data_IF_262266003261
#
_entry.id   IF_262266003261
#
_cell.length_a   1.000
_cell.length_b   1.000
_cell.length_c   1.000
_cell.angle_alpha   90.00
_cell.angle_beta   90.00
_cell.angle_gamma   90.00
#
_symmetry.space_group_name_H-M   'P 1'
#
loop_
_entity.id
_entity.type
_entity.pdbx_description
1 polymer ?
#
# COMPACT_ATOMS: atom_id res chain seq x y z
N UNK A 1 26.88 -24.56 21.28
CA UNK A 1 27.19 -23.48 22.85
C UNK A 1 27.51 -24.35 23.82
N UNK A 2 28.82 -23.87 24.05
CA UNK A 2 29.43 -24.42 25.71
C UNK A 2 28.98 -23.55 26.55
N UNK A 3 28.24 -23.83 27.40
CA UNK A 3 27.92 -23.13 28.81
C UNK A 3 29.23 -22.63 29.34
N UNK A 4 30.56 -22.88 28.94
CA UNK A 4 31.59 -22.51 30.20
C UNK A 4 32.55 -21.32 29.21
N UNK A 5 31.92 -20.42 28.21
CA UNK A 5 32.37 -19.40 27.56
C UNK A 5 31.59 -18.53 26.98
N UNK A 6 30.85 -17.90 27.92
CA UNK A 6 29.65 -16.80 27.38
C UNK A 6 29.72 -15.81 26.89
N UNK A 7 31.33 -15.57 26.69
CA UNK A 7 31.79 -14.16 26.08
C UNK A 7 32.28 -14.57 24.53
N UNK A 8 32.37 -15.57 23.94
CA UNK A 8 32.59 -16.28 22.86
C UNK A 8 31.28 -16.64 22.44
N UNK A 9 30.41 -17.32 22.81
CA UNK A 9 29.18 -17.18 22.36
C UNK A 9 28.51 -15.99 22.05
N UNK A 10 28.34 -14.82 23.10
CA UNK A 10 28.14 -13.56 22.54
C UNK A 10 29.02 -13.10 21.55
N UNK A 11 30.33 -13.32 21.41
CA UNK A 11 31.04 -12.60 20.25
C UNK A 11 30.54 -13.05 19.18
N UNK A 12 30.30 -14.35 19.21
CA UNK A 12 30.25 -15.38 17.74
C UNK A 12 28.21 -15.24 17.09
N UNK A 13 27.72 -14.67 18.36
CA UNK A 13 25.95 -14.16 17.70
C UNK A 13 26.32 -12.61 17.17
N UNK A 14 27.07 -11.90 17.60
CA UNK A 14 27.28 -10.52 17.18
C UNK A 14 28.18 -10.43 15.96
N UNK A 15 28.72 -11.63 15.56
CA UNK A 15 29.10 -11.59 14.36
C UNK A 15 28.69 -11.95 13.23
N UNK A 16 27.67 -13.25 13.66
CA UNK A 16 26.59 -13.88 13.30
C UNK A 16 25.67 -13.03 12.46
N UNK A 17 25.29 -11.81 13.57
CA UNK A 17 24.24 -10.18 13.37
C UNK A 17 25.06 -9.33 12.48
N UNK A 18 26.31 -9.04 12.24
CA UNK A 18 26.94 -8.84 11.22
C UNK A 18 27.20 -8.93 10.11
N UNK A 19 27.13 -10.41 9.67
CA UNK A 19 27.40 -11.56 8.63
C UNK A 19 25.94 -11.16 7.77
N UNK A 20 24.42 -11.86 8.46
CA UNK A 20 23.46 -10.88 8.34
C UNK A 20 23.08 -10.08 7.84
N UNK A 21 23.56 -8.68 8.22
CA UNK A 21 23.25 -7.14 8.24
C UNK A 21 23.73 -6.81 7.12
N UNK A 22 24.82 -7.24 6.98
CA UNK A 22 26.38 -7.32 5.63
C UNK A 22 24.69 -8.05 4.26
N UNK A 23 24.64 -9.00 4.35
CA UNK A 23 23.90 -10.00 3.21
C UNK A 23 22.57 -8.93 2.91
N UNK A 24 21.89 -8.46 3.66
CA UNK A 24 20.77 -7.50 3.80
C UNK A 24 21.46 -6.28 3.25
N UNK A 25 22.17 -5.68 3.20
CA UNK A 25 22.47 -4.27 2.59
C UNK A 25 22.55 -4.78 1.21
N UNK A 26 23.67 -6.25 1.21
CA UNK A 26 23.53 -6.38 -0.45
C UNK A 26 22.64 -7.01 -1.05
N UNK A 27 21.54 -6.83 -0.57
CA UNK A 27 20.12 -7.39 -1.37
C UNK A 27 20.29 -8.97 -1.54
N UNK A 28 21.26 -9.69 -0.74
CA UNK A 28 21.41 -11.20 -0.90
C UNK A 28 19.86 -11.95 0.40
N UNK A 29 19.53 -10.82 1.10
CA UNK A 29 18.02 -11.76 1.83
C UNK A 29 16.61 -11.88 0.94
N UNK A 30 17.09 -11.01 -0.17
CA UNK A 30 15.46 -10.04 -0.76
C UNK A 30 14.52 -11.31 -1.10
N UNK A 31 14.97 -12.18 -1.41
CA UNK A 31 14.29 -13.50 -1.03
C UNK A 31 13.32 -14.02 -0.12
N UNK A 32 13.86 -14.09 1.23
CA UNK A 32 13.06 -14.14 2.35
C UNK A 32 12.88 -12.89 3.02
N UNK A 33 13.00 -11.60 2.31
CA UNK A 33 11.72 -10.66 2.41
C UNK A 33 10.96 -10.85 1.58
N UNK A 34 10.50 -11.21 0.36
CA UNK A 34 9.23 -11.82 -0.29
C UNK A 34 8.74 -12.65 0.27
N UNK A 35 9.19 -13.92 1.09
CA UNK A 35 8.35 -14.64 1.83
C UNK A 35 7.68 -13.86 3.01
N UNK A 36 8.87 -13.83 3.13
CA UNK A 36 7.99 -13.16 5.02
C UNK A 36 6.83 -11.55 4.51
N UNK A 37 6.95 -11.41 3.41
CA UNK A 37 6.49 -10.03 2.69
C UNK A 37 5.16 -9.32 3.87
N UNK A 38 4.49 -9.93 4.46
CA UNK A 38 3.26 -9.99 4.76
C UNK A 38 3.67 -9.38 6.51
N UNK A 39 4.88 -9.78 6.85
CA UNK A 39 5.56 -9.82 8.96
C UNK A 39 6.14 -8.31 7.88
N UNK A 40 7.45 -8.13 7.15
CA UNK A 40 7.60 -6.59 7.43
C UNK A 40 6.79 -5.96 6.65
N UNK A 41 5.45 -6.01 6.08
CA UNK A 41 4.62 -5.22 5.50
C UNK A 41 4.09 -4.69 7.18
N UNK A 42 3.58 -5.07 7.83
CA UNK A 42 3.20 -5.32 9.02
C UNK A 42 4.19 -4.88 9.80
N UNK A 43 5.45 -4.50 9.94
CA UNK A 43 6.43 -3.78 10.75
C UNK A 43 6.55 -2.04 10.17
N UNK A 44 6.53 -2.66 8.79
CA UNK A 44 6.02 -1.14 8.25
C UNK A 44 4.88 -0.18 8.58
N UNK A 45 3.95 -1.13 8.89
CA UNK A 45 2.49 -0.14 9.20
C UNK A 45 3.13 0.79 10.18
N UNK A 46 1.87 1.73 10.44
CA UNK A 46 1.55 2.91 11.05
C UNK A 46 0.97 2.94 10.98
N UNK A 47 0.05 2.54 12.16
CA UNK A 47 -1.83 2.95 12.26
C UNK A 47 -2.39 2.06 13.18
N UNK A 48 -3.57 1.86 13.14
CA UNK A 48 -4.13 1.10 14.49
C UNK A 48 -5.61 0.55 13.78
N UNK A 49 -5.90 0.79 12.69
CA UNK A 49 -7.15 -0.03 11.83
C UNK A 49 -6.84 -1.14 11.43
N UNK A 50 -7.99 -2.00 11.49
CA UNK A 50 -7.89 -3.34 10.51
C UNK A 50 -8.38 -3.27 9.20
N UNK A 51 -7.77 -3.62 8.65
CA UNK A 51 -8.24 -3.82 7.15
C UNK A 51 -8.43 -5.33 7.02
N UNK A 52 -9.90 -5.35 6.33
CA UNK A 52 -10.64 -6.88 6.06
C UNK A 52 -10.53 -6.77 4.89
N UNK A 53 -10.60 -7.81 3.93
CA UNK A 53 -10.60 -8.48 2.58
C UNK A 53 -11.66 -8.97 2.37
N UNK A 54 -12.93 -8.81 1.57
CA UNK A 54 -13.53 -9.80 0.67
C UNK A 54 -13.30 -9.79 -0.67
N UNK A 55 -11.78 -9.57 -1.28
CA UNK A 55 -11.08 -9.47 -2.50
C UNK A 55 -10.91 -10.77 -2.77
N UNK A 56 -11.71 -11.49 -4.08
CA UNK A 56 -10.73 -12.72 -4.70
C UNK A 56 -9.45 -12.19 -5.54
N UNK A 57 -7.86 -12.61 -4.35
CA UNK A 57 -6.73 -12.56 -4.66
C UNK A 57 -6.09 -12.53 -5.99
N UNK A 58 -6.12 -12.41 -7.00
CA UNK A 58 -5.44 -12.55 -7.91
C UNK A 58 -5.75 -11.84 -9.45
N UNK A 59 -5.09 -11.48 -10.49
CA UNK A 59 -5.16 -10.61 -11.55
C UNK A 59 -6.49 -10.39 -11.95
N UNK A 60 -7.03 -9.50 -12.62
CA UNK A 60 -6.59 -8.21 -13.01
C UNK A 60 -6.41 -7.12 -11.76
N UNK A 61 -5.52 -5.96 -11.91
CA UNK A 61 -6.00 -5.11 -11.05
C UNK A 61 -7.24 -4.39 -11.67
N UNK A 62 -7.86 -3.78 -10.36
CA UNK A 62 -9.34 -3.48 -10.95
C UNK A 62 -9.79 -2.16 -10.27
N UNK A 63 -11.40 -1.84 -9.70
CA UNK A 63 -11.20 -1.03 -9.09
C UNK A 63 -12.04 -1.91 -7.67
N UNK A 64 -12.23 -1.43 -6.86
CA UNK A 64 -12.65 -2.06 -5.92
C UNK A 64 -13.68 -1.26 -4.68
N UNK A 65 -14.69 -1.38 -3.81
CA UNK A 65 -15.23 -0.93 -2.66
C UNK A 65 -15.04 -1.25 -1.33
N UNK A 66 -15.00 -0.02 -0.92
CA UNK A 66 -14.15 0.13 0.11
C UNK A 66 -14.88 0.83 1.64
N UNK A 67 -15.31 0.64 2.53
CA UNK A 67 -16.06 1.04 3.60
C UNK A 67 -15.20 0.98 5.03
N UNK A 68 -15.38 2.75 5.38
CA UNK A 68 -14.35 2.49 6.40
C UNK A 68 -15.62 2.79 8.12
N UNK A 69 -14.99 1.94 8.65
CA UNK A 69 -15.76 1.73 10.16
C UNK A 69 -15.21 2.43 10.98
N UNK A 70 -15.32 2.45 12.16
CA UNK A 70 -15.14 3.25 13.60
C UNK A 70 -13.09 2.61 13.83
N UNK A 71 -13.29 1.17 13.76
CA UNK A 71 -11.94 0.32 14.13
C UNK A 71 -11.64 -0.58 12.79
N UNK A 72 -12.53 -0.49 11.97
CA UNK A 72 -12.41 -1.23 10.88
C UNK A 72 -12.44 -0.66 9.54
N UNK A 73 -11.25 -1.29 8.12
CA UNK A 73 -11.40 -0.93 6.82
C UNK A 73 -11.63 -2.47 6.02
N UNK A 74 -12.97 -2.68 5.48
CA UNK A 74 -13.46 -3.69 4.80
C UNK A 74 -13.51 -3.34 3.14
N UNK A 75 -12.81 -4.07 2.33
CA UNK A 75 -12.55 -3.93 0.93
C UNK A 75 -13.09 -5.72 0.26
N UNK A 76 -14.26 -4.78 -0.68
CA UNK A 76 -14.63 -5.48 -1.50
C UNK A 76 -14.75 -5.23 -3.23
N UNK A 77 -14.93 -6.38 -3.71
CA UNK A 77 -15.45 -5.89 -5.12
C UNK A 77 -16.56 -5.04 -6.28
N UNK A 78 -17.66 -5.39 -4.95
CA UNK A 78 -18.80 -4.55 -5.07
C UNK A 78 -19.46 -3.97 -3.59
N UNK A 79 -20.25 -3.12 -4.07
CA UNK A 79 -21.19 -2.52 -3.12
C UNK A 79 -21.99 -3.32 -2.39
N UNK A 80 -22.81 -4.57 -3.34
CA UNK A 80 -23.62 -5.64 -2.73
C UNK A 80 -22.77 -6.64 -1.93
N UNK A 81 -21.54 -6.98 -2.57
CA UNK A 81 -21.38 -7.81 -1.31
C UNK A 81 -20.59 -7.28 -0.03
N UNK A 82 -20.01 -5.87 -0.55
CA UNK A 82 -19.90 -5.02 1.16
C UNK A 82 -20.99 -5.18 2.19
N UNK A 83 -22.29 -4.52 1.00
CA UNK A 83 -23.66 -4.38 2.18
C UNK A 83 -23.98 -5.64 2.66
N UNK A 84 -23.91 -7.12 1.73
CA UNK A 84 -24.45 -8.07 2.45
C UNK A 84 -23.13 -8.61 3.70
N UNK A 85 -21.87 -8.52 3.31
CA UNK A 85 -21.14 -7.91 5.06
C UNK A 85 -21.37 -8.05 5.88
N UNK A 86 -21.18 -6.69 5.48
CA UNK A 86 -21.72 -5.43 6.80
C UNK A 86 -23.05 -5.54 7.49
N UNK A 87 -24.42 -6.17 7.06
CA UNK A 87 -25.45 -7.18 7.25
C UNK A 87 -25.53 -7.66 8.46
N UNK A 88 -24.61 -8.92 8.15
CA UNK A 88 -24.14 -9.78 8.68
C UNK A 88 -23.15 -9.49 10.23
N UNK A 89 -22.38 -9.26 9.74
CA UNK A 89 -21.14 -9.02 10.52
C UNK A 89 -21.36 -7.42 11.49
N UNK A 90 -22.12 -6.61 10.95
CA UNK A 90 -22.23 -5.06 11.99
C UNK A 90 -23.91 -4.64 11.58
N UNK A 91 -24.57 -5.27 12.24
CA UNK A 91 -26.24 -5.06 12.12
C UNK A 91 -26.43 -3.92 12.62
N UNK A 92 -25.82 -3.43 13.64
CA UNK A 92 -26.07 -1.94 14.55
C UNK A 92 -25.81 -0.84 13.45
N UNK A 93 -25.50 -0.62 12.65
CA UNK A 93 -24.52 0.09 11.59
C UNK A 93 -25.72 0.39 10.34
N UNK A 94 -26.16 1.95 10.53
CA UNK A 94 -26.82 2.60 9.88
C UNK A 94 -26.99 2.87 8.08
N UNK A 95 -28.01 2.15 7.55
CA UNK A 95 -27.64 2.05 5.99
C UNK A 95 -27.03 3.82 5.72
N UNK A 96 -27.71 4.65 6.32
CA UNK A 96 -26.59 5.93 6.16
C UNK A 96 -25.20 6.21 6.62
N UNK A 97 -24.25 5.04 7.35
CA UNK A 97 -23.34 4.75 7.32
C UNK A 97 -22.64 3.52 6.49
N UNK A 98 -23.06 3.29 5.64
CA UNK A 98 -22.58 1.95 5.00
C UNK A 98 -22.34 2.42 3.92
N UNK A 99 -22.29 3.71 3.71
CA UNK A 99 -21.50 4.48 2.42
C UNK A 99 -20.37 3.72 1.89
N UNK A 100 -20.18 3.45 1.01
CA UNK A 100 -18.65 3.23 0.24
C UNK A 100 -18.21 3.77 -0.60
N UNK A 101 -16.75 3.98 -0.99
CA UNK A 101 -16.25 4.34 -1.42
C UNK A 101 -15.40 3.92 -2.55
N UNK A 102 -14.90 4.28 -3.86
CA UNK A 102 -14.01 3.68 -4.85
C UNK A 102 -12.31 3.34 -4.06
N UNK A 103 -11.86 2.51 -4.52
CA UNK A 103 -9.94 2.24 -4.49
C UNK A 103 -9.65 1.22 -5.08
N UNK A 104 -8.50 1.31 -5.39
CA UNK A 104 -7.72 0.68 -6.49
C UNK A 104 -6.96 -0.82 -5.92
N UNK A 105 -7.42 -1.92 -6.18
CA UNK A 105 -6.69 -3.29 -6.42
C UNK A 105 -5.60 -3.31 -7.45
N UNK A 106 -4.12 -3.02 -6.89
CA UNK A 106 -3.35 -3.61 -7.94
C UNK A 106 -2.76 -4.38 -7.57
N UNK A 107 -2.39 -5.40 -8.51
CA UNK A 107 -1.31 -6.95 -9.14
C UNK A 107 -0.16 -6.66 -9.10
N UNK A 108 0.18 -6.87 -8.70
CA UNK A 108 1.86 -6.98 -9.01
C UNK A 108 2.62 -7.67 -9.47
N UNK A 109 3.11 -7.95 -10.05
CA UNK A 109 4.09 -9.05 -10.87
C UNK A 109 4.84 -10.04 -9.68
N UNK A 110 5.30 -9.12 -8.48
CA UNK A 110 6.00 -9.52 -7.33
C UNK A 110 5.89 -9.08 -6.25
N UNK A 111 5.79 -9.42 -5.26
CA UNK A 111 5.84 -8.27 -4.02
C UNK A 111 7.39 -7.65 -3.74
N UNK A 112 7.01 -6.38 -3.37
CA UNK A 112 8.24 -5.39 -3.01
C UNK A 112 8.92 -5.80 -1.69
N UNK A 113 10.15 -5.33 -1.53
CA UNK A 113 10.66 -5.73 -0.68
C UNK A 113 11.07 -4.62 0.02
N UNK A 114 11.30 -4.44 1.30
CA UNK A 114 11.32 -3.23 2.35
C UNK A 114 11.64 -2.00 2.55
N UNK A 115 12.57 -2.46 1.37
CA UNK A 115 13.19 -1.06 0.69
C UNK A 115 12.51 -0.27 -0.35
N UNK A 116 11.59 -1.46 -0.98
CA UNK A 116 10.82 -1.10 -2.15
C UNK A 116 9.34 -0.54 -1.88
N UNK A 117 9.16 -0.39 -0.27
CA UNK A 117 7.78 -0.15 0.36
C UNK A 117 7.76 1.25 0.28
N UNK A 118 6.06 1.85 -0.61
CA UNK A 118 6.09 3.34 -1.12
C UNK A 118 5.64 3.69 0.30
N UNK A 119 6.51 5.18 0.57
CA UNK A 119 6.55 5.96 1.64
C UNK A 119 6.05 7.25 0.90
N UNK A 120 6.10 7.31 -0.62
CA UNK A 120 5.24 8.44 -1.24
C UNK A 120 4.40 8.01 -2.06
N UNK A 121 3.52 9.22 -2.38
CA UNK A 121 2.48 8.51 -3.51
C UNK A 121 3.06 8.47 -4.68
N UNK A 122 4.41 9.20 -5.33
CA UNK A 122 5.19 8.99 -6.55
C UNK A 122 5.35 7.18 -6.19
N UNK A 123 6.01 6.93 -4.89
CA UNK A 123 6.09 5.42 -5.02
C UNK A 123 5.04 4.70 -5.11
N UNK A 124 3.64 4.94 -4.46
CA UNK A 124 2.80 4.03 -5.14
C UNK A 124 1.94 4.10 -6.47
N UNK A 125 2.50 5.05 -7.12
CA UNK A 125 2.81 5.47 -8.57
C UNK A 125 3.30 4.53 -9.33
N UNK A 126 4.83 4.95 -8.94
CA UNK A 126 5.98 4.20 -9.55
C UNK A 126 5.45 2.30 -9.54
N UNK A 127 5.31 1.92 -8.14
CA UNK A 127 4.46 0.53 -8.42
C UNK A 127 4.00 0.08 -8.88
N UNK A 128 2.42 0.64 -9.61
CA UNK A 128 1.42 0.61 -10.08
C UNK A 128 1.74 0.89 -11.59
N UNK A 129 3.03 1.92 -11.78
CA UNK A 129 3.72 1.61 -13.36
C UNK A 129 4.57 0.51 -13.54
N UNK A 130 5.49 -0.17 -12.62
CA UNK A 130 5.83 -1.43 -12.87
C UNK A 130 5.07 -2.47 -13.78
N UNK A 131 3.67 -2.64 -12.90
CA UNK A 131 3.30 -3.28 -13.67
C UNK A 131 1.47 -3.25 -14.58
N UNK A 132 1.87 -2.04 -15.31
CA UNK A 132 1.37 -1.41 -16.54
C UNK A 132 -0.16 -0.62 -16.45
N UNK A 133 -0.29 -0.37 -14.66
CA UNK A 133 -1.86 -0.41 -14.08
C UNK A 133 -2.05 1.30 -13.56
N UNK A 134 -1.46 1.89 -14.54
CA UNK A 134 -1.37 4.08 -13.93
C UNK A 134 -2.79 4.35 -14.12
N UNK A 135 -3.45 3.64 -15.45
CA UNK A 135 -4.84 4.49 -15.61
C UNK A 135 -5.41 4.14 -14.56
N UNK A 136 -5.51 2.73 -13.82
CA UNK A 136 -6.28 2.51 -12.91
C UNK A 136 -6.24 4.08 -11.74
N UNK A 137 -5.39 3.94 -11.33
CA UNK A 137 -4.75 4.92 -10.70
C UNK A 137 -4.75 6.61 -11.22
N UNK A 138 -4.76 7.18 -12.29
CA UNK A 138 -5.24 8.36 -12.85
C UNK A 138 -6.97 8.51 -13.04
N UNK A 139 -7.46 8.16 -13.17
CA UNK A 139 -8.68 7.84 -12.73
C UNK A 139 -9.13 8.19 -11.22
N UNK A 140 -8.44 7.81 -10.36
CA UNK A 140 -8.41 8.46 -9.11
C UNK A 140 -8.23 9.98 -8.78
N UNK A 141 -7.06 9.84 -9.58
CA UNK A 141 -6.72 11.08 -9.35
C UNK A 141 -7.76 12.17 -10.04
N UNK A 142 -8.16 11.98 -10.70
CA UNK A 142 -9.14 12.63 -11.67
C UNK A 142 -10.50 12.95 -10.70
N UNK A 143 -10.72 12.20 -10.07
CA UNK A 143 -11.87 12.25 -9.04
C UNK A 143 -11.63 12.69 -8.01
N UNK A 144 -10.38 13.34 -8.10
CA UNK A 144 -9.50 13.75 -6.62
C UNK A 144 -10.26 13.33 -5.16
N UNK A 145 -10.24 12.23 -4.83
CA UNK A 145 -11.24 12.02 -3.01
C UNK A 145 -9.76 12.56 -2.10
N UNK A 146 -10.98 12.68 -1.05
CA UNK A 146 -9.72 13.10 0.43
C UNK A 146 -8.60 12.06 0.53
N UNK A 147 -8.96 10.84 0.21
CA UNK A 147 -8.11 9.73 0.29
C UNK A 147 -8.21 8.78 -0.73
N UNK A 148 -7.15 8.32 -1.11
CA UNK A 148 -7.07 6.95 -1.80
C UNK A 148 -6.52 5.96 -1.32
N UNK A 149 -7.32 5.08 -1.57
CA UNK A 149 -7.42 3.85 -0.50
C UNK A 149 -6.58 2.71 -1.81
N UNK A 150 -5.66 2.12 -1.85
CA UNK A 150 -4.51 1.44 -3.16
C UNK A 150 -4.35 0.01 -2.17
N UNK A 151 -4.88 -1.09 -3.10
CA UNK A 151 -4.28 -2.41 -2.45
C UNK A 151 -3.16 -3.07 -2.67
N UNK A 152 -2.43 -3.51 -2.62
CA UNK A 152 -1.09 -4.23 -3.41
C UNK A 152 -1.66 -5.70 -3.16
N UNK A 153 -1.45 -6.72 -4.38
CA UNK A 153 -1.57 -7.98 -4.34
C UNK A 153 -0.58 -8.70 -4.96
N UNK A 154 -0.18 -9.93 -4.93
CA UNK A 154 0.73 -10.29 -5.70
C UNK A 154 0.96 -12.15 -4.58
N UNK A 155 1.26 -13.24 -5.71
CA UNK A 155 1.65 -14.09 -5.11
C UNK A 155 3.17 -13.96 -4.53
N UNK A 156 2.81 -14.78 -3.32
CA UNK A 156 4.59 -15.46 -2.50
C UNK A 156 4.43 -16.82 -2.43
N UNK A 157 5.19 -17.35 -2.36
CA UNK A 157 5.23 -19.06 -1.75
C UNK A 157 4.30 -19.17 -0.92
N UNK A 158 3.87 -18.54 0.12
CA UNK A 158 2.64 -19.35 1.10
C UNK A 158 1.15 -18.70 0.55
N UNK A 159 0.87 -18.80 -1.08
CA UNK A 159 0.41 -17.90 -1.87
C UNK A 159 -0.17 -16.17 -1.89
N UNK A 160 -1.25 -16.07 -2.42
CA UNK A 160 -1.45 -14.41 -2.46
C UNK A 160 -1.30 -13.89 -1.08
N UNK A 161 -0.84 -12.31 -1.36
CA UNK A 161 -0.82 -11.62 -0.30
C UNK A 161 -1.03 -10.17 -0.74
N UNK A 162 -1.68 -10.04 0.74
CA UNK A 162 -2.51 -8.18 0.11
C UNK A 162 -2.22 -7.35 1.53
N UNK A 163 -2.28 -5.95 0.49
CA UNK A 163 -1.26 -5.28 1.34
C UNK A 163 -1.85 -3.77 1.27
N UNK A 164 -2.68 -3.25 2.23
CA UNK A 164 -2.88 -1.78 1.69
C UNK A 164 -2.01 -0.63 1.88
N UNK A 165 -2.48 0.33 1.21
CA UNK A 165 -1.79 1.87 1.65
C UNK A 165 -2.65 2.98 1.00
N UNK A 166 -2.74 4.02 2.17
CA UNK A 166 -3.56 5.27 1.99
C UNK A 166 -2.79 6.49 1.51
N UNK A 167 -3.01 6.74 0.62
CA UNK A 167 -2.62 7.74 -0.35
C UNK A 167 -3.56 8.87 -0.31
N UNK A 168 -3.07 10.09 1.15
CA UNK A 168 -3.87 11.15 1.48
C UNK A 168 -4.05 12.66 0.38
N UNK A 169 -4.76 13.43 0.00
CA UNK A 169 -4.71 14.04 -1.02
C UNK A 169 -4.22 15.71 -0.07
N UNK A 170 -3.03 15.65 -0.85
CA UNK A 170 -2.73 17.27 -0.46
C UNK A 170 -3.18 18.56 0.35
N UNK A 171 -3.12 18.86 1.24
CA UNK A 171 -3.71 19.71 2.11
C UNK A 171 -3.64 20.91 1.47
N UNK A 172 -4.99 21.77 1.01
CA UNK A 172 -4.93 23.19 0.24
C UNK A 172 -4.36 24.40 1.19
N UNK A 173 -3.21 24.60 0.46
CA UNK A 173 -2.04 25.62 1.50
C UNK A 173 -2.39 26.91 0.10
N UNK A 174 -2.72 28.08 1.96
CA UNK A 174 -2.52 29.34 1.34
C UNK A 174 -3.75 29.70 0.25
N UNK A 175 -4.81 28.81 0.11
CA UNK A 175 -6.11 29.18 -0.89
C UNK A 175 -6.06 28.19 -1.87
N UNK A 176 -4.97 27.81 -2.37
CA UNK A 176 -4.42 27.39 -4.07
C UNK A 176 -4.08 25.50 -3.63
N UNK A 177 -5.08 25.02 -4.69
CA UNK A 177 -5.03 23.40 -4.23
C UNK A 177 -3.74 22.91 -5.27
N UNK A 178 -2.92 22.47 -4.53
CA UNK A 178 -1.42 21.92 -5.31
C UNK A 178 -2.04 21.41 -6.50
N UNK A 179 -3.43 20.24 -6.32
CA UNK A 179 -3.94 19.59 -7.81
C UNK A 179 -4.02 20.46 -9.14
N UNK A 180 -4.31 21.68 -8.47
CA UNK A 180 -5.42 22.47 -9.85
C UNK A 180 -4.00 23.24 -10.35
N UNK A 181 -2.98 24.13 -9.07
CA UNK A 181 -1.46 24.57 -9.39
C UNK A 181 -0.83 23.77 -10.69
N UNK A 182 -0.72 22.98 -10.60
CA UNK A 182 0.16 22.01 -11.76
C UNK A 182 0.06 22.27 -13.16
N UNK A 183 -1.47 22.06 -13.64
CA UNK A 183 -2.14 22.00 -15.13
C UNK A 183 -2.67 23.51 -15.14
N UNK A 184 -1.42 24.47 -15.66
CA UNK A 184 -1.83 25.36 -16.41
C UNK A 184 -2.05 24.87 -18.11
N UNK A 185 -2.87 25.56 -18.53
CA UNK A 185 -3.42 25.69 -19.68
C UNK A 185 -2.88 26.90 -20.46
N UNK A 186 -1.89 26.63 -20.67
CA UNK A 186 -1.36 27.72 -21.75
C UNK A 186 -0.25 27.43 -23.08
N UNK A 187 -0.80 26.87 -24.39
CA UNK A 187 0.52 27.39 -25.03
C UNK A 187 1.68 26.39 -25.34
N UNK A 188 1.31 25.12 -26.52
CA UNK A 188 2.13 23.86 -26.80
C UNK A 188 2.83 25.03 -27.50
N UNK A 189 4.01 25.41 -27.21
CA UNK A 189 5.14 25.54 -28.38
C UNK A 189 6.11 23.87 -27.84
N UNK A 190 6.45 23.52 -29.40
CA UNK A 190 7.19 22.28 -29.31
C UNK A 190 8.52 22.74 -29.37
N UNK A 191 9.07 22.01 -28.10
CA UNK A 191 10.85 22.30 -27.89
C UNK A 191 10.72 22.81 -26.46
N UNK A 192 11.21 22.08 -25.77
CA UNK A 192 11.79 22.01 -24.33
C UNK A 192 11.26 20.79 -23.65
N UNK A 193 12.65 21.03 -22.62
CA UNK A 193 13.08 19.28 -21.50
C UNK A 193 12.03 19.64 -20.69
N UNK A 194 11.49 18.13 -20.44
CA UNK A 194 10.42 17.54 -20.00
C UNK A 194 10.45 18.00 -18.45
N UNK A 195 9.49 19.17 -17.50
CA UNK A 195 9.89 19.56 -16.32
C UNK A 195 9.73 18.72 -14.99
N UNK A 196 10.77 18.59 -14.51
CA UNK A 196 10.32 17.11 -13.06
C UNK A 196 8.99 18.33 -12.18
N UNK A 197 7.78 16.90 -12.35
CA UNK A 197 6.77 17.74 -11.71
C UNK A 197 7.07 17.96 -9.81
N UNK A 198 6.79 19.15 -9.23
CA UNK A 198 7.27 19.12 -7.88
C UNK A 198 6.07 19.16 -7.15
N UNK A 199 5.77 17.97 -6.49
CA UNK A 199 4.66 17.57 -5.81
C UNK A 199 5.09 16.80 -4.70
N UNK A 200 5.79 17.16 -3.50
CA UNK A 200 5.50 16.48 -2.28
C UNK A 200 4.58 15.43 -1.76
N UNK A 201 3.70 14.62 -2.49
CA UNK A 201 2.62 14.09 -1.88
C UNK A 201 3.57 13.05 -0.38
N UNK A 202 2.97 13.21 0.53
CA UNK A 202 2.99 12.44 1.82
C UNK A 202 2.20 10.90 1.19
N UNK A 203 2.63 9.75 1.21
CA UNK A 203 2.11 8.70 1.37
C UNK A 203 1.79 8.16 2.70
N UNK A 204 0.73 7.61 3.36
CA UNK A 204 0.26 7.44 4.65
C UNK A 204 -0.13 6.01 5.14
N UNK A 205 0.42 5.11 4.89
CA UNK A 205 0.68 3.61 5.80
C UNK A 205 -0.31 2.85 5.36
N UNK A 206 0.47 1.68 5.76
CA UNK A 206 -0.45 0.42 5.16
C UNK A 206 -1.30 -0.35 6.44
N UNK A 207 -2.02 -1.00 6.11
CA UNK A 207 -3.02 -1.38 7.35
C UNK A 207 -3.38 -2.86 6.64
N UNK A 208 -3.24 -4.15 7.34
CA UNK A 208 -3.96 -5.20 7.36
C UNK A 208 -3.98 -6.25 8.70
N UNK A 209 -5.27 -7.28 8.55
CA UNK A 209 -5.11 -8.22 9.86
C UNK A 209 -5.46 -9.47 8.69
N UNK A 210 -5.38 -10.67 9.09
CA UNK A 210 -5.52 -12.00 8.83
C UNK A 210 -6.82 -12.62 8.56
N UNK A 211 -6.85 -12.82 7.40
CA UNK A 211 -8.32 -13.91 6.94
C UNK A 211 -7.91 -15.46 7.74
N UNK A 212 -9.34 -15.15 8.40
CA UNK A 212 -9.73 -17.10 8.71
C UNK A 212 -10.60 -17.65 8.20
#
# INVERSE_FOLDING_TARGET
MSVDDPYGGVASLLDEAFTMVRAAIRGELDGDFRTEFLTYWHHAKRGNGTVLSLLDPGPPSRRVRIWEGASQTVVAESDEQLRAWLRNAAPTVSASKTKSHAGAFVWLDQVPTPAEYPSSASDVYALAKCCGCTDLLDEFVREAPPRTFVLFGALTEDGPALAATVVKRPAVVRGRDPLAAGFRPSTVRSGARRPRPPVRWRAVRPQFGRAR
#
